data_IF_089321877876
#
_entry.id   IF_089321877876
#
_cell.length_a   1.000
_cell.length_b   1.000
_cell.length_c   1.000
_cell.angle_alpha   90.00
_cell.angle_beta   90.00
_cell.angle_gamma   90.00
#
_symmetry.space_group_name_H-M   'P 1'
#
loop_
_entity.id
_entity.type
_entity.pdbx_description
1 polymer ?
#
# COMPACT_ATOMS: atom_id res chain seq x y z
N UNK A 1 0.99 8.37 -16.19
CA UNK A 1 0.15 9.25 -15.37
C UNK A 1 -0.40 9.30 -14.59
N UNK A 2 -0.63 8.25 -14.01
CA UNK A 2 -1.98 7.34 -12.99
C UNK A 2 -0.79 7.52 -11.71
N UNK A 3 0.69 7.40 -11.68
CA UNK A 3 1.30 7.37 -10.33
C UNK A 3 1.53 8.59 -9.76
N UNK A 4 1.29 9.63 -10.26
CA UNK A 4 1.42 11.18 -9.24
C UNK A 4 -0.28 10.76 -8.23
N UNK A 5 -1.20 10.20 -9.02
CA UNK A 5 -2.40 10.26 -8.42
C UNK A 5 -2.30 9.66 -6.74
N UNK A 6 -1.71 8.01 -7.54
CA UNK A 6 -1.57 6.79 -6.16
C UNK A 6 -0.84 8.00 -5.11
N UNK A 7 0.11 8.67 -5.45
CA UNK A 7 1.23 9.35 -4.31
C UNK A 7 0.18 10.38 -3.36
N UNK A 8 -0.31 11.34 -4.46
CA UNK A 8 -1.26 12.23 -3.98
C UNK A 8 -2.31 11.80 -2.60
N UNK A 9 -3.34 10.38 -3.29
CA UNK A 9 -3.92 9.96 -2.82
C UNK A 9 -3.70 9.11 -1.36
N UNK A 10 -2.51 8.09 -1.40
CA UNK A 10 -2.23 7.50 -0.06
C UNK A 10 -1.58 8.84 0.50
N UNK A 11 -0.70 9.84 0.54
CA UNK A 11 -0.54 11.17 1.33
C UNK A 11 -1.93 11.39 1.96
N UNK A 12 -2.80 12.10 0.81
CA UNK A 12 -3.88 12.78 1.93
C UNK A 12 -4.59 11.11 3.12
N UNK A 13 -4.53 9.91 2.91
CA UNK A 13 -5.06 8.39 3.18
C UNK A 13 -3.78 8.84 4.72
N UNK A 14 -2.43 9.02 4.27
CA UNK A 14 -2.22 9.02 5.62
C UNK A 14 -1.88 9.84 6.39
N UNK A 15 -2.59 11.11 6.30
CA UNK A 15 -2.53 12.34 7.20
C UNK A 15 -4.20 11.98 8.22
N UNK A 16 -4.85 11.43 7.15
CA UNK A 16 -6.25 10.54 8.26
C UNK A 16 -5.49 9.42 8.74
N UNK A 17 -4.20 8.79 8.82
CA UNK A 17 -4.66 7.90 9.38
C UNK A 17 -2.94 7.72 10.73
N UNK A 18 -2.44 9.28 10.88
CA UNK A 18 -1.03 9.75 11.66
C UNK A 18 -1.38 9.10 13.10
N UNK A 19 -2.67 8.95 13.58
CA UNK A 19 -2.96 8.44 14.98
C UNK A 19 -3.71 7.15 14.99
N UNK A 20 -3.95 6.63 13.96
CA UNK A 20 -4.48 5.01 13.53
C UNK A 20 -3.51 4.21 14.44
N UNK A 21 -4.09 2.67 14.52
CA UNK A 21 -3.73 1.55 14.71
C UNK A 21 -2.41 1.54 16.16
N UNK A 22 -3.45 2.98 17.49
CA UNK A 22 -2.47 2.48 18.98
C UNK A 22 -2.50 1.66 19.31
N UNK A 23 -3.02 -0.01 18.91
CA UNK A 23 -2.88 -1.34 19.38
C UNK A 23 -1.73 -2.01 19.43
N UNK A 24 -1.14 -1.21 18.09
CA UNK A 24 0.11 -2.10 17.62
C UNK A 24 1.18 -1.18 19.01
N UNK A 25 1.75 -1.38 20.01
CA UNK A 25 2.98 -1.06 20.85
C UNK A 25 4.35 -0.59 19.98
N UNK A 26 4.57 -1.26 19.01
CA UNK A 26 6.06 -1.18 18.95
C UNK A 26 5.81 -0.08 17.48
N UNK A 27 6.81 0.81 17.42
CA UNK A 27 6.49 2.19 16.14
C UNK A 27 6.66 1.60 15.17
N UNK A 28 7.60 1.24 14.87
CA UNK A 28 8.13 0.03 13.50
C UNK A 28 6.14 -0.32 12.91
N UNK A 29 6.30 -1.27 13.66
CA UNK A 29 5.00 -2.26 13.64
C UNK A 29 3.86 -1.23 12.94
N UNK A 30 3.37 0.12 13.88
CA UNK A 30 2.63 1.03 13.66
C UNK A 30 3.06 1.88 12.08
N UNK A 31 3.92 2.15 11.84
CA UNK A 31 4.70 2.39 11.20
C UNK A 31 3.96 1.91 9.55
N UNK A 32 4.72 0.73 9.51
CA UNK A 32 4.26 -0.32 8.62
C UNK A 32 2.80 -0.52 8.48
N UNK A 33 2.22 -0.51 9.32
CA UNK A 33 0.18 -0.50 9.26
C UNK A 33 -0.10 0.39 8.43
N UNK A 34 0.06 1.72 8.96
CA UNK A 34 -0.17 2.22 8.24
C UNK A 34 0.25 2.99 6.93
N UNK A 35 1.92 2.39 6.57
CA UNK A 35 2.17 2.29 5.49
C UNK A 35 1.25 1.54 4.31
N UNK A 36 0.83 0.59 4.78
CA UNK A 36 -0.28 -0.69 4.22
C UNK A 36 -1.48 -0.43 4.23
N UNK A 37 -2.26 0.31 5.22
CA UNK A 37 -3.08 0.75 4.82
C UNK A 37 -3.65 2.37 4.43
N UNK A 38 -2.62 3.15 4.11
CA UNK A 38 -2.96 4.09 3.02
C UNK A 38 -2.37 3.93 1.84
N UNK A 39 -2.04 2.62 1.41
CA UNK A 39 -2.45 2.34 -0.01
C UNK A 39 -3.73 2.41 -0.73
N UNK A 40 -3.85 3.17 -2.22
CA UNK A 40 -4.32 3.41 -3.32
C UNK A 40 -5.35 2.15 -3.51
N UNK A 41 -6.56 2.33 -3.74
CA UNK A 41 -7.46 0.97 -3.65
C UNK A 41 -6.63 -0.21 -4.80
N UNK A 42 -6.33 0.04 -5.79
CA UNK A 42 -5.79 -1.50 -6.65
C UNK A 42 -4.22 -1.39 -6.13
N UNK A 43 -3.23 -1.24 -5.82
CA UNK A 43 -1.99 -1.43 -4.79
C UNK A 43 -2.33 -2.31 -4.06
N UNK A 44 -3.08 -1.71 -3.12
CA UNK A 44 -3.51 -2.34 -1.91
C UNK A 44 -4.48 -3.49 -2.27
N UNK A 45 -5.22 -3.92 -3.19
CA UNK A 45 -5.72 -5.20 -3.32
C UNK A 45 -4.76 -5.89 -3.89
N UNK A 46 -3.85 -5.75 -5.33
CA UNK A 46 -3.18 -6.77 -5.65
C UNK A 46 -2.16 -7.14 -4.16
N UNK A 47 -1.69 -6.24 -3.97
CA UNK A 47 -0.86 -6.76 -2.66
C UNK A 47 -1.86 -7.45 -1.51
N UNK A 48 -2.70 -7.21 -1.28
CA UNK A 48 -3.33 -7.82 -0.03
C UNK A 48 -3.78 -9.57 -0.81
N UNK A 49 -4.50 -10.09 -1.89
CA UNK A 49 -4.44 -11.08 -2.67
C UNK A 49 -3.09 -11.65 -2.49
N UNK A 50 -1.96 -11.18 -2.72
CA UNK A 50 -0.66 -11.73 -2.83
C UNK A 50 -0.09 -11.86 -1.77
N UNK A 51 -0.12 -11.16 -0.99
CA UNK A 51 0.75 -11.45 0.47
C UNK A 51 -0.33 -12.43 1.41
N UNK A 52 -1.66 -12.16 1.56
CA UNK A 52 -2.22 -12.43 2.16
C UNK A 52 -3.39 -13.56 2.25
N UNK A 53 -3.63 -13.54 1.00
CA UNK A 53 -4.33 -14.84 0.58
C UNK A 53 -3.28 -15.73 -0.05
N UNK A 54 -2.44 -15.47 -1.01
CA UNK A 54 -1.68 -16.22 -1.56
C UNK A 54 -2.21 -16.57 -3.02
N UNK A 55 -2.65 -15.40 -3.15
CA UNK A 55 -3.20 -15.67 -5.15
C UNK A 55 -1.75 -15.70 -6.16
N UNK A 56 -1.93 -16.67 -6.76
CA UNK A 56 -0.88 -15.77 -7.99
C UNK A 56 -1.36 -15.07 -8.68
N UNK A 57 -0.61 -14.32 -9.54
CA UNK A 57 -0.69 -13.46 -10.23
C UNK A 57 -2.08 -13.81 -11.23
N UNK A 58 -2.23 -14.71 -12.21
CA UNK A 58 -3.09 -15.38 -12.75
C UNK A 58 -4.10 -15.41 -12.20
N UNK A 59 -4.20 -15.58 -10.55
CA UNK A 59 -5.84 -15.82 -9.95
C UNK A 59 -6.03 -14.57 -10.11
N UNK A 60 -4.93 -13.41 -9.35
CA UNK A 60 -5.55 -12.09 -9.00
C UNK A 60 -6.03 -11.47 -10.32
N UNK A 61 -5.25 -11.36 -11.59
CA UNK A 61 -6.28 -10.89 -12.80
C UNK A 61 -7.01 -11.72 -12.94
N UNK A 62 -7.49 -12.36 -13.16
CA UNK A 62 -8.75 -13.14 -12.87
C UNK A 62 -10.07 -12.73 -12.30
N UNK A 63 -9.78 -12.33 -10.79
CA UNK A 63 -10.29 -12.31 -10.18
C UNK A 63 -10.63 -10.21 -9.72
N UNK A 64 -9.99 -9.64 -10.14
CA UNK A 64 -9.78 -8.45 -10.53
C UNK A 64 -10.07 -7.81 -11.78
N UNK A 65 -10.42 -8.89 -12.82
CA UNK A 65 -10.76 -8.28 -14.12
C UNK A 65 -9.88 -7.30 -14.61
N UNK A 66 -8.38 -7.61 -14.16
CA UNK A 66 -7.46 -7.17 -15.14
C UNK A 66 -6.18 -7.65 -15.62
N UNK A 67 -5.37 -7.55 -16.49
CA UNK A 67 -4.32 -8.11 -17.04
C UNK A 67 -3.41 -9.33 -16.28
N UNK A 68 -2.73 -9.51 -16.16
CA UNK A 68 -1.32 -9.97 -15.25
C UNK A 68 -0.22 -9.53 -15.07
N UNK A 69 -0.01 -8.51 -16.03
CA UNK A 69 1.05 -7.52 -16.90
C UNK A 69 0.81 -6.51 -15.40
N UNK A 70 -0.90 -5.63 -15.40
CA UNK A 70 -1.23 -4.87 -14.87
C UNK A 70 -1.11 -5.21 -13.16
N UNK A 71 -1.36 -6.47 -12.91
CA UNK A 71 -1.10 -6.96 -11.92
C UNK A 71 0.19 -6.61 -10.98
N UNK A 72 1.25 -7.59 -11.75
CA UNK A 72 2.71 -6.74 -11.53
C UNK A 72 2.88 -5.52 -11.39
N UNK A 73 2.39 -4.44 -12.57
CA UNK A 73 2.79 -3.34 -12.25
C UNK A 73 2.53 -2.59 -11.13
N UNK A 74 1.07 -3.19 -10.24
CA UNK A 74 0.43 -2.57 -9.27
C UNK A 74 0.91 -3.14 -8.12
N UNK A 75 1.78 -4.60 -8.05
CA UNK A 75 2.45 -4.98 -6.72
C UNK A 75 3.87 -4.11 -6.65
N UNK A 76 4.62 -4.04 -7.96
CA UNK A 76 5.86 -3.26 -7.78
C UNK A 76 5.30 -1.66 -7.76
N UNK A 77 4.26 -1.36 -7.48
CA UNK A 77 3.42 0.35 -7.40
C UNK A 77 3.28 0.00 -5.49
N UNK A 78 2.78 -1.04 -5.25
CA UNK A 78 2.19 -1.03 -3.86
C UNK A 78 3.38 -1.23 -3.05
N UNK A 79 4.78 -2.20 -3.38
CA UNK A 79 6.36 -1.75 -2.55
C UNK A 79 6.92 -1.00 -2.48
N UNK A 80 6.73 -0.19 -3.59
CA UNK A 80 7.07 1.54 -3.22
C UNK A 80 6.57 2.28 -3.11
N UNK A 81 5.07 2.32 -2.80
CA UNK A 81 4.48 3.23 -2.04
C UNK A 81 4.36 3.13 -0.59
N UNK A 82 4.97 1.63 -0.06
CA UNK A 82 4.96 1.21 1.06
C UNK A 82 6.35 1.88 1.69
N UNK A 83 7.48 1.30 0.58
CA UNK A 83 8.94 1.98 1.25
C UNK A 83 9.12 3.59 1.48
N UNK A 84 8.01 3.96 0.35
CA UNK A 84 8.03 5.88 0.52
C UNK A 84 7.50 6.17 1.36
N UNK A 85 6.15 5.53 1.98
CA UNK A 85 5.94 5.86 3.01
C UNK A 85 6.46 5.71 4.58
N UNK A 86 6.86 4.20 4.31
CA UNK A 86 8.02 4.68 5.20
C UNK A 86 8.96 5.33 5.74
N UNK A 87 9.62 5.95 4.67
CA UNK A 87 10.96 6.62 4.67
C UNK A 87 10.22 8.18 5.03
N UNK A 88 8.82 8.70 4.64
CA UNK A 88 8.46 9.57 5.03
C UNK A 88 8.21 9.97 6.66
N UNK A 89 7.83 8.82 7.07
CA UNK A 89 7.35 8.51 8.46
C UNK A 89 8.78 8.41 9.52
N UNK A 90 9.63 8.01 9.30
CA UNK A 90 10.87 8.66 9.69
C UNK A 90 11.47 9.48 10.16
N UNK A 91 11.03 10.72 9.08
CA UNK A 91 11.32 12.42 9.12
C UNK A 91 11.14 12.65 10.51
N UNK A 92 11.86 13.45 10.65
CA UNK A 92 11.02 14.54 12.41
C UNK A 92 10.38 15.20 12.22
N UNK A 93 9.02 15.63 12.37
CA UNK A 93 7.35 16.23 12.60
C UNK A 93 7.11 15.70 11.50
N UNK A 94 7.13 14.32 10.95
CA UNK A 94 6.25 13.86 9.83
C UNK A 94 4.40 13.32 11.31
#
# INVERSE_FOLDING_TARGET
>A
MRWHLYLLEQRIREAFLRHAFPEYEDPDLRRLARAVRSLPWLPRAVFHLLRFEGLRYEQIAERLGISTRRVEIEVGRAMGLIVRSRNRQERKGW
#
